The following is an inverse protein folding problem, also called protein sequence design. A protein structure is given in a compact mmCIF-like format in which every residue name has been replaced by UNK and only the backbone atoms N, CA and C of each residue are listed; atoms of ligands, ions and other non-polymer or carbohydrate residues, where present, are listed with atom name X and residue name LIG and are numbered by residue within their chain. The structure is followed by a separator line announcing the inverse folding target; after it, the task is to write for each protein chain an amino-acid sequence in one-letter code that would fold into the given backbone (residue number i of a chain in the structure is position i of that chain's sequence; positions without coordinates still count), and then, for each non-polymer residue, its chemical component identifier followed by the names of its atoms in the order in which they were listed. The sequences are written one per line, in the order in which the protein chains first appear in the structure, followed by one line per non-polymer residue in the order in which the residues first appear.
data_IF_189317105577
#
_entry.id   IF_189317105577
#
_cell.length_a   1.000
_cell.length_b   1.000
_cell.length_c   1.000
_cell.angle_alpha   90.00
_cell.angle_beta   90.00
_cell.angle_gamma   90.00
#
_symmetry.space_group_name_H-M   'P 1'
#
loop_
_entity.id
_entity.type
_entity.pdbx_description
1 polymer ?
#
# COMPACT_ATOMS: atom_id res chain seq x y z
N UNK A 1 12.33 29.61 27.87
CA UNK A 1 12.03 28.63 27.97
C UNK A 1 10.53 28.07 27.46
N UNK A 2 10.48 28.15 28.54
CA UNK A 2 9.07 27.31 29.03
C UNK A 2 7.74 28.20 27.96
N UNK A 3 7.96 29.60 27.78
CA UNK A 3 7.06 30.02 26.31
C UNK A 3 7.11 29.48 25.59
N UNK A 4 8.73 29.25 24.91
CA UNK A 4 8.86 28.52 23.54
C UNK A 4 8.12 27.30 23.60
N UNK A 5 8.36 26.60 24.24
CA UNK A 5 7.71 24.95 24.49
C UNK A 5 6.71 24.79 24.70
N UNK A 6 5.92 26.07 24.93
CA UNK A 6 4.96 26.49 24.96
C UNK A 6 3.81 26.53 23.30
N UNK A 7 4.65 27.26 22.78
CA UNK A 7 4.24 27.30 21.28
C UNK A 7 4.59 26.35 20.29
N UNK A 8 5.90 25.62 20.89
CA UNK A 8 5.96 23.88 19.98
C UNK A 8 4.71 22.88 20.60
N UNK A 9 4.34 23.12 21.52
CA UNK A 9 3.50 22.20 22.09
C UNK A 9 2.54 22.36 21.13
N UNK A 10 1.98 23.49 21.69
CA UNK A 10 0.07 23.81 20.63
C UNK A 10 0.50 23.69 19.13
N UNK A 11 1.41 23.97 18.65
CA UNK A 11 1.50 23.05 17.09
C UNK A 11 1.26 21.68 16.87
N UNK A 12 2.73 20.97 18.03
CA UNK A 12 2.66 19.73 17.78
C UNK A 12 0.71 18.99 18.67
N UNK A 13 -0.03 20.10 19.11
CA UNK A 13 -1.09 19.18 19.29
C UNK A 13 -2.53 19.84 18.61
N UNK A 14 -2.05 20.47 17.85
CA UNK A 14 -2.67 20.66 16.66
C UNK A 14 -2.77 19.85 15.70
N UNK A 15 -1.47 19.74 15.16
CA UNK A 15 -0.84 19.04 14.45
C UNK A 15 -1.59 17.22 14.64
N UNK A 16 -1.67 16.64 16.30
CA UNK A 16 -1.90 15.84 16.34
C UNK A 16 -3.53 15.59 16.86
N UNK A 17 -4.21 16.92 16.72
CA UNK A 17 -5.55 16.85 16.36
C UNK A 17 -6.00 16.79 14.86
N UNK A 18 -5.23 17.34 14.05
CA UNK A 18 -5.41 16.77 12.51
C UNK A 18 -5.39 15.69 11.76
N UNK A 19 -4.03 15.22 12.48
CA UNK A 19 -4.20 13.78 11.89
C UNK A 19 -5.10 13.06 12.74
N UNK A 20 -5.88 12.49 14.18
CA UNK A 20 -6.58 12.08 14.55
C UNK A 20 -8.27 12.69 14.23
N UNK A 21 -8.19 13.49 13.34
CA UNK A 21 -9.63 13.91 12.47
C UNK A 21 -9.83 13.54 11.27
N UNK A 22 -8.52 13.84 10.53
CA UNK A 22 -7.79 13.30 9.20
C UNK A 22 -7.86 12.04 8.73
N UNK A 23 -7.10 10.97 10.09
CA UNK A 23 -6.33 9.73 9.93
C UNK A 23 -7.70 8.84 9.99
N UNK A 24 -8.75 9.03 11.17
CA UNK A 24 -9.70 7.63 11.04
C UNK A 24 -10.93 8.41 9.87
N UNK A 25 -10.69 8.95 9.14
CA UNK A 25 -11.23 8.94 7.61
C UNK A 25 -10.55 8.81 6.81
N UNK A 26 -9.44 8.21 6.98
CA UNK A 26 -8.48 7.75 6.58
C UNK A 26 -8.28 6.13 6.76
N UNK A 27 -8.85 6.11 7.90
CA UNK A 27 -8.36 4.61 8.44
C UNK A 27 -9.60 3.72 9.12
N UNK A 28 -10.83 3.72 7.89
CA UNK A 28 -11.41 2.69 7.52
C UNK A 28 -11.06 1.82 6.60
N UNK A 29 -10.07 0.86 6.17
CA UNK A 29 -9.74 -0.11 5.22
C UNK A 29 -9.32 0.47 4.14
N UNK A 30 -8.79 1.22 4.50
CA UNK A 30 -8.46 2.08 3.29
C UNK A 30 -6.65 2.42 2.43
N UNK A 31 -5.90 1.48 3.37
CA UNK A 31 -4.79 0.98 2.26
C UNK A 31 -4.64 -0.48 2.73
N UNK A 32 -5.58 -1.09 2.15
CA UNK A 32 -5.41 -2.63 2.39
C UNK A 32 -4.75 -3.43 0.57
N UNK A 33 -4.45 -4.36 0.59
CA UNK A 33 -4.32 -5.65 -0.65
C UNK A 33 -2.74 -4.57 -0.97
N UNK A 34 -2.06 -3.40 -0.54
CA UNK A 34 -0.53 -2.91 -0.58
C UNK A 34 -0.27 -3.99 -1.75
N UNK A 35 -0.30 -4.12 -3.21
CA UNK A 35 0.77 -4.92 -3.70
C UNK A 35 1.43 -4.89 -4.84
N UNK A 36 2.39 -5.33 -5.27
CA UNK A 36 3.23 -5.22 -6.93
C UNK A 36 3.35 -5.90 -7.63
N UNK A 37 3.38 -5.89 -8.89
CA UNK A 37 3.88 -6.87 -10.01
C UNK A 37 5.46 -7.15 -9.62
N UNK A 38 6.33 -8.24 -10.04
CA UNK A 38 7.60 -8.88 -10.15
C UNK A 38 8.45 -7.42 -9.98
N UNK A 39 9.73 -7.85 -9.92
CA UNK A 39 10.59 -6.69 -10.74
C UNK A 39 10.92 -6.74 -12.08
N UNK A 40 10.25 -5.70 -12.71
CA UNK A 40 10.18 -5.10 -14.07
C UNK A 40 10.09 -3.77 -14.49
N UNK A 41 10.80 -4.03 -16.02
CA UNK A 41 10.55 -2.62 -16.59
C UNK A 41 9.11 -1.85 -16.58
N UNK A 42 8.05 -2.20 -16.66
CA UNK A 42 6.93 -1.61 -16.09
C UNK A 42 6.26 -2.26 -14.68
N UNK A 43 6.72 -1.48 -13.96
CA UNK A 43 6.44 -2.13 -12.47
C UNK A 43 5.31 -1.79 -12.36
N UNK A 44 4.38 -2.81 -11.83
CA UNK A 44 2.87 -1.92 -11.15
C UNK A 44 2.84 -1.93 -9.85
N UNK A 45 2.17 -0.91 -9.09
CA UNK A 45 1.13 -1.47 -7.92
C UNK A 45 0.07 -0.74 -7.80
N UNK A 46 -0.61 -1.64 -6.82
CA UNK A 46 -1.83 -1.28 -6.29
C UNK A 46 -2.14 -1.00 -5.14
N UNK A 47 -3.26 -0.44 -4.69
CA UNK A 47 -3.58 -0.53 -3.26
C UNK A 47 -5.28 -0.26 -3.63
N UNK A 48 -5.63 -0.74 -2.47
CA UNK A 48 -7.11 -0.15 -2.48
C UNK A 48 -7.21 0.61 -1.52
N UNK A 49 -8.12 1.85 -2.06
CA UNK A 49 -8.79 3.04 -0.94
C UNK A 49 -9.73 3.04 -1.15
N UNK A 50 -10.70 3.03 -0.18
CA UNK A 50 -11.83 3.81 0.47
C UNK A 50 -12.64 4.95 -0.49
N UNK A 51 -13.89 4.52 -0.84
CA UNK A 51 -15.05 5.57 -1.60
C UNK A 51 -14.71 7.18 -1.03
N UNK A 52 -14.51 6.68 0.06
CA UNK A 52 -14.63 8.11 1.07
C UNK A 52 -13.16 9.50 0.35
N UNK A 53 -12.47 8.88 0.02
CA UNK A 53 -11.18 9.42 -0.42
C UNK A 53 -11.31 9.95 -2.25
N UNK A 54 -11.87 8.74 -2.72
CA UNK A 54 -11.97 9.34 -4.41
C UNK A 54 -12.77 10.42 -4.80
N UNK A 55 -13.54 10.91 -3.89
CA UNK A 55 -13.88 12.48 -4.00
C UNK A 55 -13.67 13.69 -2.82
N UNK A 56 -12.39 13.53 -2.66
CA UNK A 56 -11.61 14.74 -1.76
C UNK A 56 -11.20 15.37 -2.94
N UNK A 57 -11.69 16.62 -2.80
CA UNK A 57 -10.52 17.68 -4.03
C UNK A 57 -9.56 18.14 -3.26
N UNK A 58 -8.44 18.15 -4.23
CA UNK A 58 -7.00 18.63 -3.79
C UNK A 58 -6.13 17.30 -2.84
N UNK A 59 -6.35 16.33 -3.30
CA UNK A 59 -5.70 14.68 -2.80
C UNK A 59 -4.59 14.61 -4.30
N UNK A 60 -3.20 14.39 -3.67
CA UNK A 60 -2.31 13.88 -4.78
C UNK A 60 -1.79 12.21 -4.18
N UNK A 61 -1.91 11.75 -5.09
CA UNK A 61 -1.15 10.69 -4.81
C UNK A 61 -0.01 10.07 -5.46
N UNK A 62 1.62 9.43 -4.87
CA UNK A 62 2.47 9.46 -5.69
C UNK A 62 2.99 7.90 -5.13
N UNK A 63 3.63 7.26 -6.17
CA UNK A 63 4.86 5.96 -5.80
C UNK A 63 6.11 5.90 -6.04
N UNK A 64 7.13 5.97 -5.47
CA UNK A 64 8.14 5.83 -5.42
C UNK A 64 9.04 4.60 -5.59
N UNK A 65 9.54 4.87 -6.82
CA UNK A 65 10.70 2.88 -7.22
C UNK A 65 11.51 3.43 -7.74
N UNK A 66 12.25 2.17 -6.85
CA UNK A 66 13.71 2.11 -6.72
C UNK A 66 14.29 0.66 -7.25
N UNK A 67 15.06 0.79 -8.34
CA UNK A 67 15.52 -0.14 -8.52
C UNK A 67 17.22 -0.15 -8.48
N UNK A 68 17.75 0.31 -8.04
CA UNK A 68 19.03 0.39 -7.59
C UNK A 68 19.52 0.99 -5.96
N UNK A 69 18.96 0.13 -5.10
CA UNK A 69 19.19 -0.32 -3.63
C UNK A 69 19.04 1.22 -3.27
N UNK A 70 17.81 1.67 -3.46
CA UNK A 70 17.63 3.35 -3.08
C UNK A 70 18.97 3.92 -3.60
N UNK A 71 19.15 4.08 -4.18
CA UNK A 71 20.02 5.02 -4.82
C UNK A 71 19.53 6.48 -5.85
N UNK A 72 18.80 5.97 -6.10
CA UNK A 72 18.12 7.33 -6.94
C UNK A 72 16.21 6.58 -7.14
N UNK A 73 15.00 7.52 -6.73
CA UNK A 73 13.90 7.00 -7.10
C UNK A 73 12.94 7.93 -8.25
N UNK A 74 12.32 7.31 -8.74
CA UNK A 74 11.34 7.04 -9.67
C UNK A 74 9.94 7.56 -9.04
N UNK A 75 10.02 8.81 -9.17
CA UNK A 75 8.66 9.20 -8.23
C UNK A 75 7.33 9.05 -9.93
N UNK A 76 6.39 8.50 -9.31
CA UNK A 76 5.65 8.29 -10.33
C UNK A 76 4.17 8.89 -9.52
N UNK A 77 3.29 9.89 -10.46
CA UNK A 77 2.33 10.63 -9.58
C UNK A 77 0.88 10.22 -10.49
N UNK A 78 1.01 9.53 -11.66
CA UNK A 78 0.16 9.19 -12.33
C UNK A 78 -0.11 7.93 -12.10
N UNK A 79 -0.91 7.96 -10.42
CA UNK A 79 -1.81 7.22 -9.57
C UNK A 79 -3.27 7.31 -9.74
N UNK A 80 -3.84 6.45 -10.67
CA UNK A 80 -5.16 6.49 -10.78
C UNK A 80 -6.37 5.23 -10.45
N UNK A 81 -7.69 5.49 -10.02
CA UNK A 81 -8.28 4.62 -9.90
C UNK A 81 -8.65 3.54 -11.31
N UNK A 82 -8.48 2.63 -10.93
CA UNK A 82 -8.72 0.93 -11.78
C UNK A 82 -9.87 0.92 -12.71
N UNK A 83 -11.00 0.88 -11.26
CA UNK A 83 -12.41 1.10 -11.13
C UNK A 83 -13.18 0.33 -12.35
N UNK A 84 -12.52 -1.12 -12.29
CA UNK A 84 -13.09 -2.23 -13.27
C UNK A 84 -13.46 -3.02 -12.39
N UNK A 85 -13.99 -4.29 -13.01
CA UNK A 85 -14.61 -5.55 -12.12
C UNK A 85 -13.63 -6.27 -11.78
N UNK A 86 -13.52 -6.17 -9.89
CA UNK A 86 -12.86 -6.95 -9.25
C UNK A 86 -11.31 -5.49 -8.85
N UNK A 87 -11.98 -4.82 -9.40
CA UNK A 87 -10.34 -3.58 -9.10
C UNK A 87 -11.24 -2.37 -9.09
N UNK A 88 -12.51 -2.37 -8.13
CA UNK A 88 -13.72 -1.48 -8.08
C UNK A 88 -13.22 0.17 -6.95
N UNK A 89 -12.26 -0.44 -6.17
CA UNK A 89 -11.88 0.91 -5.28
C UNK A 89 -10.25 0.35 -4.99
N UNK A 90 -9.47 -0.31 -6.15
CA UNK A 90 -7.76 0.08 -6.32
C UNK A 90 -7.39 1.23 -7.36
N UNK A 91 -6.29 1.74 -6.49
CA UNK A 91 -5.74 2.38 -7.26
C UNK A 91 -4.12 1.85 -7.75
N UNK A 92 -4.47 2.26 -9.09
CA UNK A 92 -2.61 1.66 -9.60
C UNK A 92 -2.18 2.32 -10.19
N UNK A 93 -0.27 2.38 -10.39
CA UNK A 93 0.45 2.83 -11.28
C UNK A 93 1.16 1.88 -11.86
N UNK A 94 1.68 2.19 -12.62
CA UNK A 94 2.18 1.52 -13.99
C UNK A 94 3.79 2.58 -14.09
N UNK A 95 5.13 2.02 -13.19
CA UNK A 95 5.88 2.95 -13.43
C UNK A 95 7.05 2.42 -14.53
N UNK A 96 7.80 3.48 -15.35
CA UNK A 96 8.82 3.00 -15.93
C UNK A 96 9.66 2.64 -15.61
N UNK A 97 11.07 1.59 -15.13
CA UNK A 97 12.27 1.34 -14.92
C UNK A 97 12.77 1.20 -15.20
N UNK A 98 14.19 0.56 -14.62
CA UNK A 98 15.82 0.11 -15.50
C UNK A 98 15.61 -1.61 -15.54
N UNK A 99 14.49 -1.94 -14.80
CA UNK A 99 14.07 -3.20 -14.70
C UNK A 99 15.41 -3.72 -13.18
N UNK A 100 15.69 -5.36 -13.57
CA UNK A 100 16.30 -5.60 -12.69
C UNK A 100 15.64 -6.78 -12.01
N UNK A 101 16.01 -7.21 -10.54
CA UNK A 101 15.59 -8.53 -10.09
C UNK A 101 15.32 -7.79 -8.73
N UNK A 102 16.15 -6.43 -7.89
CA UNK A 102 15.90 -5.43 -6.74
C UNK A 102 14.97 -4.54 -7.16
N UNK A 103 13.71 -4.70 -6.21
CA UNK A 103 12.92 -3.17 -6.14
C UNK A 103 12.66 -2.80 -4.63
N UNK A 104 12.84 -1.71 -4.10
CA UNK A 104 12.21 -0.71 -2.83
C UNK A 104 11.50 0.33 -3.77
N UNK A 105 9.89 0.33 -3.15
CA UNK A 105 9.09 1.09 -3.19
C UNK A 105 8.33 1.68 -1.95
N UNK A 106 7.61 2.98 -2.45
CA UNK A 106 7.02 3.22 -1.35
C UNK A 106 5.45 4.85 -1.56
N UNK A 107 4.93 4.49 -0.93
CA UNK A 107 3.78 5.33 -1.37
C UNK A 107 3.39 6.68 -0.58
N UNK A 108 3.26 7.72 -1.18
CA UNK A 108 2.96 8.89 -0.35
C UNK A 108 1.78 9.57 -0.86
N UNK A 109 0.84 9.98 0.23
CA UNK A 109 -0.53 10.79 -0.05
C UNK A 109 -0.61 11.69 0.92
N UNK A 110 -1.49 12.68 -0.36
CA UNK A 110 -1.48 14.07 0.25
C UNK A 110 -2.81 14.57 0.08
N UNK A 111 -3.66 14.89 1.01
CA UNK A 111 -5.30 15.76 1.56
C UNK A 111 -5.53 16.56 1.98
N UNK A 112 -6.05 17.63 1.19
CA UNK A 112 -6.45 18.70 2.30
C UNK A 112 -7.56 18.66 2.62
N UNK A 113 -7.55 19.41 4.03
CA UNK A 113 -7.97 18.79 5.12
C UNK A 113 -9.75 19.84 4.46
N UNK A 114 -9.79 20.43 3.76
CA UNK A 114 -10.64 21.22 3.40
C UNK A 114 -11.73 20.10 3.01
N UNK A 115 -11.41 19.24 2.16
CA UNK A 115 -11.87 18.18 1.34
C UNK A 115 -12.51 17.68 2.47
N UNK A 116 -12.22 17.26 3.61
CA UNK A 116 -12.95 16.54 4.13
C UNK A 116 -14.06 17.37 5.37
N UNK A 117 -14.21 18.42 5.30
CA UNK A 117 -14.68 19.50 5.68
C UNK A 117 -14.16 20.15 7.19
N UNK A 118 -12.84 20.00 7.10
CA UNK A 118 -11.99 20.33 8.39
C UNK A 118 -11.03 21.51 7.50
N UNK A 119 -10.23 22.41 8.74
CA UNK A 119 -9.41 23.49 8.54
C UNK A 119 -8.31 23.61 8.91
N UNK A 120 -7.55 22.33 8.34
CA UNK A 120 -6.18 22.26 9.28
C UNK A 120 -5.03 22.54 8.55
N UNK A 121 -5.45 22.89 7.27
CA UNK A 121 -4.25 22.68 6.14
C UNK A 121 -3.88 21.49 5.65
N UNK A 122 -3.12 21.20 4.76
CA UNK A 122 -2.51 20.12 3.81
C UNK A 122 -2.12 19.02 5.32
N UNK A 123 -2.53 17.92 5.24
CA UNK A 123 -1.93 16.35 5.68
C UNK A 123 -1.26 15.32 4.56
N UNK A 124 0.25 15.24 4.59
CA UNK A 124 0.62 14.64 3.88
C UNK A 124 1.10 13.44 4.87
N UNK A 125 0.43 11.94 4.40
CA UNK A 125 1.11 10.73 4.78
C UNK A 125 1.73 9.89 3.71
N UNK A 126 2.90 9.70 4.38
CA UNK A 126 4.25 8.94 3.57
C UNK A 126 4.74 7.85 4.40
N UNK A 127 5.01 6.62 3.20
CA UNK A 127 6.22 5.98 3.80
C UNK A 127 7.53 6.21 3.72
N UNK A 128 8.69 5.80 3.41
CA UNK A 128 10.27 6.89 3.32
C UNK A 128 11.19 5.62 2.58
N UNK A 129 11.98 5.87 2.06
CA UNK A 129 13.08 4.83 2.23
C UNK A 129 13.33 4.32 3.18
N UNK A 130 13.93 3.21 3.60
CA UNK A 130 14.81 2.96 4.52
C UNK A 130 16.26 2.72 4.82
N UNK A 131 16.97 3.75 5.54
CA UNK A 131 18.12 3.80 5.96
C UNK A 131 18.84 2.67 6.46
N UNK A 132 19.31 1.37 6.15
CA UNK A 132 19.28 0.31 6.78
C UNK A 132 20.96 0.32 7.48
N UNK A 133 21.28 0.98 6.85
CA UNK A 133 23.26 1.34 7.44
C UNK A 133 23.07 2.30 8.73
N UNK A 134 22.41 3.18 9.10
CA UNK A 134 21.96 4.16 10.07
C UNK A 134 22.85 5.01 9.63
N UNK A 135 22.93 5.98 8.05
CA UNK A 135 23.59 6.95 7.45
C UNK A 135 23.58 7.73 7.94
N UNK A 136 25.21 8.64 8.50
CA UNK A 136 24.39 10.13 9.21
C UNK A 136 25.41 11.25 8.53
N UNK A 137 24.75 12.30 8.25
CA UNK A 137 23.67 12.82 7.94
C UNK A 137 23.02 11.67 6.31
N UNK A 138 21.62 11.37 6.77
CA UNK A 138 20.99 10.53 5.27
C UNK A 138 21.17 11.87 4.15
N UNK A 139 21.81 10.93 3.14
CA UNK A 139 21.59 11.62 1.91
C UNK A 139 19.91 11.82 1.03
N UNK A 140 20.06 13.06 0.32
CA UNK A 140 18.81 13.18 -0.36
C UNK A 140 18.04 11.84 -0.53
N UNK A 141 18.54 10.73 -1.51
CA UNK A 141 18.03 9.52 -2.00
C UNK A 141 17.59 9.00 -0.57
N UNK A 142 17.86 9.05 0.55
CA UNK A 142 16.94 8.23 1.79
C UNK A 142 15.94 9.39 2.31
N UNK A 143 15.71 10.48 2.15
CA UNK A 143 14.48 11.06 2.74
C UNK A 143 13.29 10.91 1.83
N UNK A 144 12.02 10.90 2.49
CA UNK A 144 10.51 11.10 2.12
C UNK A 144 10.65 12.49 1.98
N UNK A 145 9.68 13.40 1.38
CA UNK A 145 9.36 14.56 1.95
C UNK A 145 7.83 14.02 2.80
N UNK A 146 7.69 14.39 4.10
CA UNK A 146 6.56 14.05 4.93
C UNK A 146 5.85 15.57 4.91
N UNK A 147 5.95 16.48 4.63
CA UNK A 147 5.22 17.64 4.71
C UNK A 147 5.77 19.05 3.87
N UNK A 148 5.45 20.04 3.09
CA UNK A 148 5.60 21.07 2.85
C UNK A 148 5.38 22.10 3.45
N UNK A 149 5.87 22.85 2.99
CA UNK A 149 5.26 24.44 3.62
C UNK A 149 5.89 26.01 2.46
N UNK A 150 4.90 26.45 2.60
CA UNK A 150 4.75 28.16 1.77
C UNK A 150 6.38 28.44 1.89
N UNK A 151 6.31 29.83 1.12
CA UNK A 151 7.66 30.11 1.08
C UNK A 151 7.75 31.92 1.53
N UNK A 152 8.81 32.58 1.81
CA UNK A 152 8.00 34.30 2.21
C UNK A 152 7.66 34.68 3.02
N UNK A 153 7.04 33.87 4.13
CA UNK A 153 6.19 34.26 5.36
C UNK A 153 6.80 34.44 6.37
N UNK A 154 8.29 34.44 6.82
CA UNK A 154 9.16 35.36 7.35
C UNK A 154 10.88 35.53 6.85
N UNK A 155 11.25 35.46 7.82
CA UNK A 155 12.86 35.76 7.24
C UNK A 155 13.28 34.62 6.66
N UNK A 156 14.26 33.93 5.22
CA UNK A 156 14.58 33.04 4.94
C UNK A 156 15.29 31.63 5.49
N UNK A 157 16.26 32.30 6.91
CA UNK A 157 16.61 31.42 8.00
C UNK A 157 15.63 30.92 8.59
N UNK A 158 14.49 31.35 9.18
CA UNK A 158 13.48 30.37 9.40
C UNK A 158 12.01 30.36 8.75
N UNK A 159 12.03 30.47 7.52
CA UNK A 159 10.90 29.84 6.52
C UNK A 159 11.37 28.65 6.59
N UNK A 160 10.72 27.58 6.74
CA UNK A 160 10.49 26.25 6.35
C UNK A 160 9.54 26.02 4.88
N UNK A 161 10.25 25.14 4.51
CA UNK A 161 9.96 24.61 3.10
C UNK A 161 9.47 23.34 3.03
N UNK A 162 10.20 22.40 4.00
CA UNK A 162 9.56 20.77 4.07
C UNK A 162 9.81 20.37 5.26
N UNK A 163 9.22 19.45 5.43
CA UNK A 163 9.95 18.42 6.09
C UNK A 163 9.98 16.85 5.82
N UNK A 164 11.59 16.39 5.81
CA UNK A 164 11.59 15.09 5.54
C UNK A 164 11.96 13.98 6.67
N UNK A 165 11.86 13.31 6.22
CA UNK A 165 11.98 12.07 7.05
C UNK A 165 12.54 10.69 7.01
N UNK A 166 13.20 9.90 7.54
CA UNK A 166 13.28 8.36 7.19
C UNK A 166 13.56 7.52 8.67
N UNK A 167 14.02 6.37 8.27
CA UNK A 167 14.03 5.24 9.55
C UNK A 167 14.69 4.44 9.34
N UNK A 168 15.66 3.51 10.39
CA UNK A 168 16.50 2.56 10.34
C UNK A 168 15.66 1.34 11.15
N UNK A 169 16.04 -0.11 11.48
CA UNK A 169 15.76 -0.81 12.53
C UNK A 169 15.59 -0.32 14.05
N UNK A 170 16.25 1.04 14.18
CA UNK A 170 16.41 1.22 15.65
C UNK A 170 16.44 2.77 15.70
N UNK A 171 16.44 3.97 14.73
CA UNK A 171 16.12 5.10 14.66
C UNK A 171 15.58 5.75 13.79
N UNK A 172 14.85 7.15 14.24
CA UNK A 172 14.48 7.80 13.29
C UNK A 172 15.08 9.08 12.65
N UNK A 173 14.83 9.37 11.80
CA UNK A 173 15.59 10.33 11.25
C UNK A 173 14.53 11.80 10.70
N UNK A 174 15.04 12.80 10.92
CA UNK A 174 14.51 14.14 10.37
C UNK A 174 15.15 15.50 9.97
N UNK A 175 14.14 15.91 8.78
CA UNK A 175 14.77 17.49 8.70
C UNK A 175 13.80 18.15 8.14
N UNK A 176 14.09 19.54 8.60
CA UNK A 176 13.21 20.77 8.60
C UNK A 176 14.29 21.41 7.22
N UNK A 177 14.06 21.58 6.20
CA UNK A 177 14.14 21.87 5.26
C UNK A 177 13.92 23.98 4.82
N UNK A 178 15.17 24.57 4.72
CA UNK A 178 14.79 26.34 5.33
C UNK A 178 15.36 27.02 3.64
N UNK A 179 14.48 27.54 3.40
CA UNK A 179 14.52 28.76 2.50
C UNK A 179 15.94 29.50 2.25
N UNK A 180 16.47 29.59 3.08
CA UNK A 180 17.71 30.06 3.38
C UNK A 180 18.54 29.12 4.13
N UNK A 181 20.07 29.58 4.31
CA UNK A 181 21.16 28.88 5.28
C UNK A 181 20.66 28.70 6.69
N UNK A 182 20.74 27.29 7.33
CA UNK A 182 20.37 26.64 8.63
C UNK A 182 22.10 26.93 8.93
N UNK A 183 21.89 27.42 10.34
CA UNK A 183 20.45 27.80 11.37
C UNK A 183 21.08 29.16 11.85
N UNK A 184 20.71 30.52 12.29
CA UNK A 184 20.55 31.00 12.86
C UNK A 184 20.09 31.50 14.74
N UNK A 185 20.93 31.08 14.91
CA UNK A 185 20.84 31.06 16.60
C UNK A 185 20.55 32.49 17.18
N UNK A 186 20.97 33.39 16.62
CA UNK A 186 20.65 34.68 16.80
C UNK A 186 22.11 35.22 17.57
N UNK A 187 22.15 36.38 18.41
CA UNK A 187 22.76 37.29 19.02
C UNK A 187 22.85 37.17 20.48
N UNK A 188 23.90 37.45 21.39
CA UNK A 188 24.34 37.17 22.63
C UNK A 188 23.05 37.69 23.57
N UNK A 189 21.70 38.82 23.27
CA UNK A 189 21.08 39.34 23.93
C UNK A 189 19.49 38.56 23.21
N UNK A 190 19.81 37.92 22.03
CA UNK A 190 18.76 37.40 21.13
C UNK A 190 18.40 38.28 19.98
N UNK A 191 16.76 38.52 19.44
CA UNK A 191 16.32 37.04 19.41
C UNK A 191 16.64 35.68 19.22
N UNK A 192 16.45 34.87 19.80
CA UNK A 192 17.30 33.52 19.97
C UNK A 192 15.85 32.65 19.27
N UNK A 193 16.68 31.48 17.95
CA UNK A 193 15.60 31.03 17.28
C UNK A 193 16.13 30.02 18.08
N UNK A 194 14.70 28.90 18.03
CA UNK A 194 14.59 27.19 17.92
C UNK A 194 14.11 26.95 17.04
N UNK A 195 14.25 26.11 16.27
CA UNK A 195 14.29 25.22 15.01
C UNK A 195 13.72 23.57 15.87
N UNK A 196 12.72 23.33 15.35
CA UNK A 196 12.25 22.26 15.91
C UNK A 196 11.28 21.09 15.10
N UNK A 197 12.03 19.89 15.32
CA UNK A 197 10.85 18.76 14.88
C UNK A 197 10.28 18.36 16.01
N UNK A 198 9.23 18.48 15.77
CA UNK A 198 7.95 17.71 17.07
C UNK A 198 7.50 16.52 16.34
N UNK A 199 7.62 15.56 17.06
CA UNK A 199 7.06 13.94 16.88
C UNK A 199 5.91 13.75 18.03
N UNK A 200 5.06 13.25 17.49
CA UNK A 200 4.02 12.85 18.19
C UNK A 200 3.43 12.07 17.99
N UNK A 201 3.08 10.47 18.95
CA UNK A 201 2.40 9.79 18.88
C UNK A 201 0.80 10.14 18.48
N UNK A 202 -0.24 9.79 17.90
CA UNK A 202 -1.02 10.03 17.28
C UNK A 202 -2.52 9.42 18.54
N UNK A 203 -2.10 7.91 18.48
CA UNK A 203 -2.78 7.19 19.52
C UNK A 203 -2.71 7.37 20.94
N UNK A 204 -1.59 8.28 21.21
CA UNK A 204 -1.25 8.37 22.75
C UNK A 204 -2.62 9.42 23.31
N UNK A 205 -2.92 9.06 24.95
CA UNK A 205 -3.88 9.32 25.26
C UNK A 205 -3.55 10.62 25.68
N UNK A 206 -2.32 10.44 26.60
CA UNK A 206 -1.97 12.20 27.18
C UNK A 206 -1.15 13.30 26.10
N UNK A 207 -1.71 13.94 26.07
CA UNK A 207 -1.57 15.41 25.41
C UNK A 207 0.01 15.73 25.49
N UNK A 208 1.41 14.67 25.11
CA UNK A 208 2.55 15.34 25.32
C UNK A 208 3.02 14.94 23.90
N UNK A 209 3.89 15.79 23.54
CA UNK A 209 4.93 16.15 22.38
C UNK A 209 6.16 15.52 22.37
N UNK A 210 6.94 14.91 21.37
CA UNK A 210 8.46 14.82 21.58
C UNK A 210 9.12 16.04 20.40
N UNK A 211 10.07 16.37 20.88
CA UNK A 211 10.79 17.39 19.57
C UNK A 211 12.45 17.01 19.82
N UNK A 212 12.87 17.26 18.53
CA UNK A 212 13.88 17.25 18.49
C UNK A 212 14.46 18.90 18.21
N UNK A 213 15.21 19.30 19.47
CA UNK A 213 15.14 21.26 19.46
C UNK A 213 16.31 21.41 18.80
N UNK A 214 17.03 22.11 17.99
CA UNK A 214 18.30 23.05 17.85
C UNK A 214 18.01 24.26 17.92
N UNK A 215 18.45 24.62 19.17
CA UNK A 215 18.78 26.51 19.13
C UNK A 215 20.26 26.45 19.98
N UNK A 216 20.00 27.41 20.41
CA UNK A 216 21.28 28.23 21.58
C UNK A 216 21.66 29.39 21.67
N UNK A 217 21.00 29.66 23.27
CA UNK A 217 20.97 31.25 23.70
C UNK A 217 19.97 31.10 24.89
N UNK A 218 19.66 32.86 25.40
CA UNK A 218 18.84 32.14 26.71
C UNK A 218 19.03 32.43 27.47
N UNK A 219 20.63 32.46 27.93
CA UNK A 219 21.78 32.24 28.37
C UNK A 219 21.89 31.01 29.31
N UNK A 220 21.91 29.98 27.83
CA UNK A 220 21.96 28.69 28.12
C UNK A 220 21.07 27.64 28.46
N UNK A 221 19.68 28.16 28.30
CA UNK A 221 18.48 27.63 28.28
C UNK A 221 18.42 27.02 27.45
N UNK A 222 18.62 27.65 25.88
CA UNK A 222 18.03 26.95 24.67
C UNK A 222 19.46 26.28 23.94
N UNK A 223 19.44 25.15 24.17
CA UNK A 223 20.66 24.45 23.90
C UNK A 223 19.66 22.78 23.37
N UNK A 224 20.47 22.52 21.83
CA UNK A 224 20.02 20.99 21.87
C UNK A 224 19.93 19.88 22.45
N UNK A 225 18.60 19.31 22.29
CA UNK A 225 18.05 18.24 22.72
C UNK A 225 16.91 17.35 22.29
N UNK A 226 16.72 16.70 22.99
CA UNK A 226 15.46 15.77 22.77
C UNK A 226 14.77 15.98 23.71
N UNK A 227 13.87 17.02 23.33
CA UNK A 227 12.64 17.44 24.59
C UNK A 227 11.23 16.59 24.79
N UNK A 228 10.72 16.50 25.98
CA UNK A 228 9.42 16.21 26.28
C UNK A 228 8.78 17.19 26.91
N UNK A 229 7.39 17.38 26.09
CA UNK A 229 6.81 18.52 26.14
C UNK A 229 5.01 18.54 26.82
N UNK A 230 4.80 18.37 27.84
CA UNK A 230 3.57 18.36 28.39
C UNK A 230 2.40 19.24 28.55
N UNK A 231 1.70 19.10 28.61
CA UNK A 231 0.28 20.14 28.48
C UNK A 231 -0.82 19.83 29.00
N UNK A 232 -2.06 20.91 28.95
CA UNK A 232 -3.15 20.74 28.95
C UNK A 232 -3.78 21.17 27.91
N UNK A 233 -4.50 20.88 27.11
CA UNK A 233 -5.68 20.85 26.13
C UNK A 233 -6.20 21.97 26.41
N UNK A 234 -7.19 21.90 27.57
CA UNK A 234 -8.39 23.06 28.10
C UNK A 234 -7.58 24.33 28.48
N UNK A 235 -6.06 24.25 28.78
CA UNK A 235 -6.10 25.67 29.09
C UNK A 235 -4.47 26.13 27.76
N UNK A 236 -4.29 24.68 27.14
CA UNK A 236 -3.12 25.86 26.30
C UNK A 236 -2.05 26.13 26.88
N UNK A 237 -1.72 25.20 28.32
CA UNK A 237 -0.78 25.46 28.97
C UNK A 237 0.21 24.58 29.09
N UNK A 238 1.62 24.91 29.02
CA UNK A 238 2.35 23.29 29.23
C UNK A 238 2.85 23.35 30.83
N UNK A 239 2.39 22.27 31.01
CA UNK A 239 1.96 21.55 32.31
C UNK A 239 4.03 21.51 33.07
N UNK A 240 4.68 20.84 31.91
CA UNK A 240 6.34 21.22 32.15
C UNK A 240 7.01 20.67 30.52
N UNK A 241 7.96 21.24 31.10
CA UNK A 241 9.05 20.40 29.96
C UNK A 241 9.98 19.98 30.24
N UNK A 242 11.14 18.73 29.82
CA UNK A 242 11.73 18.20 30.33
C UNK A 242 12.86 17.54 28.88
N UNK A 243 14.41 17.51 29.38
CA UNK A 243 15.80 17.09 28.51
C UNK A 243 15.33 15.20 28.26
N UNK A 244 14.49 14.86 27.58
CA UNK A 244 14.33 13.11 27.65
C UNK A 244 15.93 13.09 27.55
N UNK A 245 16.89 13.44 26.44
CA UNK A 245 18.37 12.99 26.54
C UNK A 245 18.65 13.90 25.80
N UNK A 246 20.17 14.17 25.86
CA UNK A 246 21.12 15.21 25.02
C UNK A 246 21.87 13.88 24.06
N UNK A 247 21.60 12.77 23.99
CA UNK A 247 22.56 11.63 23.16
C UNK A 247 21.03 11.44 22.17
N UNK A 248 21.80 12.63 20.86
CA UNK A 248 21.02 12.28 19.63
C UNK A 248 21.93 13.07 18.54
N UNK A 249 21.75 12.43 17.53
CA UNK A 249 22.71 13.41 16.03
C UNK A 249 21.87 14.41 15.96
N UNK A 250 22.75 15.46 15.53
CA UNK A 250 22.15 16.92 15.13
C UNK A 250 23.24 17.43 13.53
N UNK A 251 22.44 18.14 12.14
CA UNK A 251 23.72 18.80 11.58
C UNK A 251 22.53 20.00 11.13
N UNK A 252 23.51 21.10 10.68
CA UNK A 252 22.88 22.30 10.81
C UNK A 252 23.73 22.93 9.08
N UNK A 253 24.02 22.33 8.59
CA UNK A 253 24.79 22.12 6.88
C UNK A 253 23.88 22.44 6.08
N UNK A 254 24.22 23.70 5.29
CA UNK A 254 23.62 23.84 4.14
C UNK A 254 22.27 24.86 4.64
N UNK A 255 21.11 24.62 4.07
CA UNK A 255 19.84 24.91 4.20
C UNK A 255 18.94 24.44 5.28
N UNK A 256 19.47 23.09 6.29
CA UNK A 256 18.62 22.50 7.00
C UNK A 256 18.98 22.20 8.20
N UNK A 257 18.07 21.92 9.11
CA UNK A 257 18.28 21.42 10.57
C UNK A 257 17.94 19.71 10.27
N UNK A 258 18.99 19.05 10.68
CA UNK A 258 18.92 17.42 10.96
C UNK A 258 19.07 16.87 11.55
N UNK A 259 18.19 16.12 12.56
CA UNK A 259 18.05 15.42 13.71
C UNK A 259 18.06 13.85 13.58
N UNK A 260 18.85 12.87 14.20
CA UNK A 260 18.35 11.61 14.59
C UNK A 260 18.50 11.46 15.42
N UNK A 261 17.96 10.11 16.33
CA UNK A 261 17.84 9.25 17.46
C UNK A 261 17.55 7.89 17.53
N UNK A 262 18.19 7.43 18.35
CA UNK A 262 17.08 5.93 18.80
C UNK A 262 16.15 6.47 19.13
N UNK A 263 15.44 5.45 17.99
CA UNK A 263 13.52 5.57 18.18
C UNK A 263 13.36 5.28 19.60
N UNK A 264 13.70 3.99 20.47
CA UNK A 264 13.71 3.66 21.72
C UNK A 264 13.43 4.86 22.96
N UNK A 265 14.22 5.82 22.78
CA UNK A 265 14.40 6.99 23.35
C UNK A 265 13.13 7.41 23.98
N UNK A 266 12.44 7.77 22.84
CA UNK A 266 10.91 8.49 22.18
C UNK A 266 9.92 7.44 23.35
N UNK A 267 9.95 6.22 22.37
CA UNK A 267 9.24 5.01 22.08
C UNK A 267 8.92 4.47 23.35
N UNK A 268 10.07 4.37 24.36
CA UNK A 268 10.33 3.65 25.72
C UNK A 268 9.43 4.86 26.86
N UNK A 269 9.33 6.09 26.67
CA UNK A 269 8.81 6.98 27.48
C UNK A 269 7.35 6.31 27.77
N UNK A 270 7.04 6.52 28.97
CA UNK A 270 5.84 5.99 29.47
C UNK A 270 4.78 7.05 29.49
N UNK A 271 4.89 8.23 28.71
CA UNK A 271 3.86 8.75 27.98
C UNK A 271 3.52 8.78 26.44
N UNK A 272 4.62 7.96 25.70
CA UNK A 272 4.39 8.60 24.21
C UNK A 272 3.18 6.91 23.75
N UNK A 273 2.68 6.27 24.81
CA UNK A 273 1.47 4.90 24.19
C UNK A 273 2.37 3.64 24.05
N UNK A 274 1.21 2.65 23.08
CA UNK A 274 1.88 1.83 22.90
C UNK A 274 2.36 1.90 21.24
N UNK A 275 3.74 0.86 21.57
CA UNK A 275 4.68 1.09 20.45
C UNK A 275 4.73 -0.47 19.80
N UNK A 276 5.16 -0.98 18.55
CA UNK A 276 4.01 0.16 17.49
C UNK A 276 2.85 0.53 17.90
N UNK A 277 3.10 1.72 17.57
CA UNK A 277 1.02 2.14 17.30
C UNK A 277 0.58 1.77 16.26
N UNK A 278 -0.76 2.12 15.97
CA UNK A 278 -1.71 1.72 15.11
C UNK A 278 -1.21 2.03 13.73
N UNK A 279 -0.69 2.97 13.39
CA UNK A 279 0.35 3.19 12.38
C UNK A 279 1.69 3.21 11.91
N UNK A 280 2.10 2.50 12.73
CA UNK A 280 3.51 1.84 12.73
C UNK A 280 4.08 3.12 12.22
N UNK A 281 3.99 4.33 12.47
CA UNK A 281 4.74 5.64 12.52
C UNK A 281 4.50 6.39 13.25
N UNK A 282 4.88 7.74 13.37
CA UNK A 282 4.76 9.39 13.70
C UNK A 282 4.40 10.05 12.91
N UNK A 283 3.35 11.03 14.07
CA UNK A 283 3.07 12.40 13.17
C UNK A 283 4.32 13.57 13.57
N UNK A 284 4.64 14.38 12.55
CA UNK A 284 5.79 15.49 12.34
C UNK A 284 5.42 16.48 11.82
N UNK A 285 5.94 17.57 13.20
CA UNK A 285 5.41 19.19 12.12
C UNK A 285 6.83 20.11 12.56
N UNK A 286 7.42 20.57 11.52
CA UNK A 286 8.05 21.69 11.29
C UNK A 286 7.63 22.93 12.33
N UNK A 287 8.59 23.14 13.60
CA UNK A 287 8.14 24.75 13.73
C UNK A 287 9.29 25.57 14.14
N UNK A 288 9.47 26.59 13.95
CA UNK A 288 10.84 27.60 14.40
C UNK A 288 10.07 28.35 15.39
N UNK A 289 10.85 29.24 16.43
CA UNK A 289 9.98 29.54 17.34
C UNK A 289 11.15 30.52 17.71
N UNK A 290 10.89 31.87 17.90
CA UNK A 290 11.89 33.12 18.07
C UNK A 290 11.69 33.48 19.27
N UNK A 291 12.55 33.70 20.71
CA UNK A 291 12.45 33.79 21.74
C UNK A 291 13.44 35.03 21.99
N UNK A 292 13.02 36.41 22.65
CA UNK A 292 13.65 37.31 23.23
C UNK A 292 13.45 38.35 24.04
N UNK A 293 14.02 39.53 24.71
CA UNK A 293 13.94 40.38 25.63
C UNK A 293 12.71 41.40 24.74
N UNK A 294 11.55 41.54 25.56
CA UNK A 294 11.26 42.92 25.54
C UNK A 294 10.83 43.75 26.43
N UNK A 295 12.00 44.69 26.65
CA UNK A 295 12.28 45.18 27.79
C UNK A 295 12.78 44.40 28.91
N UNK A 296 11.85 44.38 29.65
CA UNK A 296 12.06 43.36 31.28
C UNK A 296 11.67 42.05 31.02
N UNK A 297 10.61 42.09 30.00
CA UNK A 297 9.90 40.56 30.03
C UNK A 297 10.42 39.80 29.01
N UNK A 298 9.87 38.46 28.86
CA UNK A 298 10.11 37.58 27.18
C UNK A 298 9.43 37.33 26.32
N UNK A 299 9.47 37.84 25.20
CA UNK A 299 8.79 37.61 24.32
C UNK A 299 9.34 36.45 23.26
N UNK A 300 8.32 35.62 23.26
CA UNK A 300 8.24 34.81 22.11
C UNK A 300 6.94 34.81 21.34
N UNK A 301 7.53 34.09 20.14
CA UNK A 301 6.63 34.27 18.60
C UNK A 301 7.40 33.10 17.86
N UNK A 302 6.06 32.16 17.04
CA UNK A 302 6.25 31.26 16.54
C UNK A 302 6.24 31.95 15.16
N UNK A 303 7.35 32.13 14.72
CA UNK A 303 7.75 32.48 13.00
C UNK A 303 7.36 31.72 11.89
N UNK A 304 7.37 30.09 12.22
CA UNK A 304 7.04 29.55 11.25
C UNK A 304 6.71 28.25 11.35
N UNK A 305 5.79 27.57 10.45
CA UNK A 305 5.08 26.03 10.91
C UNK A 305 4.81 25.47 9.62
N UNK A 306 5.60 23.81 9.59
CA UNK A 306 5.28 22.73 8.52
C UNK A 306 3.83 22.92 8.00
N UNK A 307 3.46 22.62 7.05
CA UNK A 307 1.84 21.35 7.20
C UNK A 307 2.41 19.97 7.88
N UNK A 308 1.02 19.06 7.98
CA UNK A 308 1.41 17.96 9.31
C UNK A 308 1.69 16.99 8.12
N UNK A 309 2.64 16.38 8.79
CA UNK A 309 2.99 14.87 8.46
C UNK A 309 3.05 13.84 8.95
N UNK A 310 2.47 13.06 8.46
CA UNK A 310 2.81 11.98 9.14
C UNK A 310 4.09 10.58 8.13
N UNK A 311 4.74 9.99 8.99
CA UNK A 311 5.60 9.07 8.50
C UNK A 311 5.19 7.72 9.10
N UNK A 312 4.74 7.04 7.72
CA UNK A 312 4.63 5.38 8.30
C UNK A 312 5.78 4.76 8.02
N UNK A 313 6.69 3.93 8.98
CA UNK A 313 7.86 3.47 8.85
C UNK A 313 7.79 2.24 8.03
N UNK A 314 7.78 2.25 6.35
CA UNK A 314 7.60 1.28 6.52
C UNK A 314 8.02 1.78 4.50
N UNK A 315 9.35 0.63 4.06
CA UNK A 315 9.23 0.53 2.39
C UNK A 315 9.27 -0.58 1.81
N UNK A 316 8.32 -0.96 0.74
CA UNK A 316 8.19 -2.28 0.42
C UNK A 316 9.25 -2.96 -0.52
N UNK A 317 9.98 -3.98 -0.27
CA UNK A 317 11.19 -4.16 -0.90
C UNK A 317 10.65 -6.32 -2.02
N UNK A 318 11.34 -6.47 -2.62
CA UNK A 318 11.81 -7.45 -3.32
C UNK A 318 12.82 -8.04 -3.54
N UNK A 319 13.68 -8.66 -3.79
CA UNK A 319 14.55 -9.32 -4.44
C UNK A 319 14.08 -10.78 -5.52
N UNK A 320 14.65 -10.92 -6.61
CA UNK A 320 14.08 -11.78 -7.16
C UNK A 320 12.81 -11.88 -7.76
N UNK A 321 12.17 -12.80 -8.27
CA UNK A 321 10.99 -13.53 -8.63
C UNK A 321 10.67 -15.06 -8.85
N UNK A 322 10.10 -15.71 -8.36
CA UNK A 322 8.88 -16.94 -8.53
C UNK A 322 7.91 -16.31 -9.26
N UNK A 323 8.31 -17.98 -10.23
CA UNK A 323 7.04 -17.58 -11.02
C UNK A 323 5.62 -17.93 -10.87
N UNK A 324 4.53 -17.20 -10.80
CA UNK A 324 3.37 -17.81 -10.63
C UNK A 324 2.83 -18.96 -11.34
N UNK A 325 1.94 -19.57 -10.52
CA UNK A 325 1.43 -21.07 -10.44
C UNK A 325 0.08 -21.00 -10.71
N UNK A 326 -0.42 -21.31 -11.82
CA UNK A 326 -2.45 -22.01 -12.26
C UNK A 326 -2.58 -23.48 -11.66
N UNK A 327 -3.97 -22.81 -10.79
CA UNK A 327 -4.00 -24.27 -10.25
C UNK A 327 -6.20 -24.11 -10.77
N UNK A 328 -6.29 -25.48 -10.07
CA UNK A 328 -7.82 -26.01 -10.41
C UNK A 328 -8.29 -25.03 -11.03
N UNK A 329 -8.55 -25.16 -12.39
CA UNK A 329 -9.15 -24.88 -13.44
C UNK A 329 -10.31 -25.66 -13.58
N UNK A 330 -12.03 -25.03 -13.52
CA UNK A 330 -12.91 -24.91 -13.99
C UNK A 330 -14.09 -24.26 -14.72
N UNK A 331 -14.96 -24.98 -15.28
CA UNK A 331 -15.89 -24.46 -15.99
C UNK A 331 -17.50 -24.71 -15.34
N UNK A 332 -18.25 -23.86 -15.02
CA UNK A 332 -19.64 -24.15 -14.78
C UNK A 332 -20.49 -22.73 -14.84
N UNK A 333 -21.36 -23.04 -15.77
CA UNK A 333 -22.72 -21.93 -15.86
C UNK A 333 -22.19 -20.93 -16.74
N UNK A 334 -21.22 -21.37 -17.90
CA UNK A 334 -20.77 -20.52 -18.60
C UNK A 334 -19.58 -19.52 -18.35
N UNK A 335 -19.02 -20.18 -17.12
CA UNK A 335 -17.78 -18.94 -16.64
C UNK A 335 -16.70 -19.93 -16.15
N UNK A 336 -15.78 -19.56 -16.59
CA UNK A 336 -14.35 -20.21 -16.36
C UNK A 336 -13.84 -20.05 -15.41
N UNK A 337 -12.82 -20.80 -14.45
CA UNK A 337 -12.34 -19.96 -13.52
C UNK A 337 -10.93 -20.91 -13.18
N UNK A 338 -9.80 -20.22 -13.04
CA UNK A 338 -8.91 -20.67 -12.71
C UNK A 338 -8.07 -20.12 -11.09
N UNK A 339 -7.11 -20.47 -10.34
CA UNK A 339 -6.17 -19.79 -9.53
C UNK A 339 -5.29 -20.08 -9.81
N UNK A 340 -4.85 -18.54 -9.35
CA UNK A 340 -3.42 -17.82 -9.88
C UNK A 340 -2.56 -17.41 -7.91
N UNK A 341 -2.02 -18.39 -8.27
CA UNK A 341 -0.77 -17.92 -6.44
C UNK A 341 0.38 -17.71 -7.47
N UNK A 342 1.17 -16.33 -6.09
CA UNK A 342 2.57 -16.25 -6.45
C UNK A 342 3.27 -16.46 -5.18
N UNK A 343 4.43 -16.49 -5.08
CA UNK A 343 4.78 -17.09 -3.99
C UNK A 343 5.93 -15.97 -2.91
N UNK A 344 5.93 -14.92 -4.01
CA UNK A 344 6.41 -13.16 -3.49
C UNK A 344 5.30 -12.31 -3.37
N UNK A 345 3.95 -12.97 -3.39
CA UNK A 345 2.67 -12.43 -3.48
C UNK A 345 2.86 -11.15 -4.69
N UNK A 346 3.15 -11.33 -5.85
CA UNK A 346 3.30 -10.85 -7.05
C UNK A 346 1.78 -10.82 -7.67
N UNK A 347 1.07 -9.52 -7.68
CA UNK A 347 -0.07 -9.10 -9.05
C UNK A 347 0.09 -9.55 -10.54
N UNK A 348 -1.06 -10.14 -10.59
CA UNK A 348 -1.10 -10.26 -12.16
C UNK A 348 -1.24 -9.53 -13.02
N UNK A 349 -0.09 -8.84 -13.82
CA UNK A 349 0.30 -8.05 -14.67
C UNK A 349 -1.18 -8.34 -16.28
N UNK A 350 -0.93 -9.20 -16.44
CA UNK A 350 -2.29 -9.92 -17.39
C UNK A 350 -2.42 -10.95 -16.84
N UNK A 351 -3.79 -10.78 -17.70
CA UNK A 351 -5.06 -12.25 -16.43
C UNK A 351 -6.15 -12.62 -17.47
N UNK A 352 -5.52 -13.54 -19.05
CA UNK A 352 -6.69 -13.88 -20.05
C UNK A 352 -6.70 -14.95 -20.20
N UNK A 353 -7.82 -15.48 -20.65
CA UNK A 353 -7.97 -16.87 -21.21
C UNK A 353 -8.60 -16.51 -22.65
N UNK A 354 -8.12 -17.66 -23.36
CA UNK A 354 -8.12 -17.66 -24.76
C UNK A 354 -8.92 -19.36 -25.18
N UNK A 355 -10.06 -19.21 -26.00
CA UNK A 355 -10.84 -20.29 -26.49
C UNK A 355 -11.28 -19.53 -28.11
N UNK A 356 -10.06 -21.06 -28.55
CA UNK A 356 -9.85 -20.44 -29.96
C UNK A 356 -8.93 -19.51 -30.75
N UNK A 357 -10.15 -18.62 -31.28
CA UNK A 357 -9.65 -16.93 -31.34
C UNK A 357 -10.05 -16.20 -30.81
N UNK A 358 -10.85 -16.21 -29.88
CA UNK A 358 -11.54 -15.55 -28.49
C UNK A 358 -10.62 -15.13 -27.63
N UNK A 359 -10.30 -13.97 -27.03
CA UNK A 359 -9.82 -13.75 -25.73
C UNK A 359 -10.45 -12.83 -24.42
N UNK A 360 -10.35 -13.38 -23.26
CA UNK A 360 -11.14 -12.78 -22.41
C UNK A 360 -10.54 -12.23 -21.12
N UNK A 361 -10.35 -11.00 -20.91
CA UNK A 361 -9.85 -10.71 -19.56
C UNK A 361 -10.46 -11.63 -18.75
N UNK A 362 -10.02 -11.92 -17.32
CA UNK A 362 -10.27 -12.80 -16.42
C UNK A 362 -10.07 -11.77 -14.94
N UNK A 363 -11.49 -11.55 -14.22
CA UNK A 363 -12.02 -10.65 -13.22
C UNK A 363 -11.20 -11.13 -11.85
N UNK A 364 -10.57 -10.75 -10.83
CA UNK A 364 -9.88 -11.92 -9.50
C UNK A 364 -10.81 -11.27 -8.28
N UNK A 365 -11.40 -12.76 -7.85
CA UNK A 365 -11.99 -12.43 -6.44
C UNK A 365 -11.09 -11.69 -5.36
N UNK A 366 -9.92 -11.52 -5.28
CA UNK A 366 -9.47 -10.98 -4.44
C UNK A 366 -7.94 -10.41 -4.45
N UNK A 367 -7.15 -10.00 -3.37
CA UNK A 367 -5.80 -9.13 -3.88
C UNK A 367 -4.78 -9.98 -3.18
N UNK A 368 -4.94 -10.96 -2.91
CA UNK A 368 -3.67 -12.41 -1.76
C UNK A 368 -3.28 -12.97 -2.17
N UNK A 369 -2.61 -12.52 -3.08
CA UNK A 369 -1.43 -13.45 -4.21
C UNK A 369 -1.19 -14.81 -3.58
N UNK A 370 -0.43 -14.80 -2.23
CA UNK A 370 0.17 -15.58 -2.04
C UNK A 370 -0.49 -16.87 -1.27
N UNK A 371 -1.80 -16.37 -1.05
CA UNK A 371 -3.03 -17.69 -0.77
C UNK A 371 -3.38 -17.98 -1.91
N UNK A 372 -3.57 -17.77 -3.33
CA UNK A 372 -4.52 -17.96 -4.42
C UNK A 372 -5.56 -17.38 -4.62
N UNK A 373 -5.29 -16.53 -5.29
CA UNK A 373 -6.52 -15.65 -6.11
C UNK A 373 -7.54 -16.16 -7.12
N UNK A 374 -8.73 -16.36 -7.07
CA UNK A 374 -9.73 -16.79 -8.24
C UNK A 374 -9.53 -15.76 -9.21
N UNK A 375 -9.23 -15.93 -10.13
CA UNK A 375 -9.99 -15.45 -11.67
C UNK A 375 -11.26 -15.89 -12.56
N UNK A 376 -11.97 -15.32 -12.74
CA UNK A 376 -12.97 -15.49 -13.65
C UNK A 376 -13.54 -15.16 -15.09
N UNK A 377 -14.25 -15.62 -15.74
CA UNK A 377 -14.59 -14.78 -16.86
C UNK A 377 -15.69 -15.55 -17.22
N UNK A 378 -17.14 -15.01 -17.99
CA UNK A 378 -18.22 -15.61 -18.77
C UNK A 378 -17.85 -15.66 -20.24
N UNK A 379 -17.66 -17.08 -20.66
CA UNK A 379 -17.23 -17.47 -22.33
C UNK A 379 -18.87 -18.03 -22.41
N UNK A 380 -19.84 -17.78 -22.07
CA UNK A 380 -20.99 -18.46 -22.13
C UNK A 380 -20.23 -20.09 -22.54
N UNK A 381 -21.47 -20.52 -22.72
CA UNK A 381 -21.71 -22.32 -23.18
C UNK A 381 -21.28 -22.57 -24.27
N UNK A 382 -19.76 -22.02 -23.87
CA UNK A 382 -19.28 -22.53 -25.48
C UNK A 382 -18.30 -24.12 -25.66
N UNK A 383 -18.27 -24.61 -26.17
CA UNK A 383 -17.23 -25.98 -25.28
C UNK A 383 -15.99 -25.47 -26.41
N UNK A 384 -14.59 -26.11 -25.28
CA UNK A 384 -13.85 -25.96 -26.51
C UNK A 384 -12.56 -25.74 -25.55
N UNK A 385 -11.38 -26.18 -26.18
CA UNK A 385 -9.44 -25.85 -25.47
C UNK A 385 -9.63 -24.46 -24.80
N UNK A 386 -9.55 -24.06 -23.36
CA UNK A 386 -9.25 -22.55 -22.97
C UNK A 386 -7.54 -23.06 -22.90
N UNK A 387 -6.57 -21.65 -23.20
CA UNK A 387 -5.51 -21.69 -22.76
C UNK A 387 -5.55 -20.51 -21.86
N UNK A 388 -5.70 -20.44 -20.65
CA UNK A 388 -5.36 -19.07 -19.69
C UNK A 388 -3.37 -19.15 -19.81
N UNK A 389 -3.49 -17.09 -19.80
CA UNK A 389 -2.49 -16.66 -19.79
C UNK A 389 -2.14 -15.97 -18.84
N UNK A 390 -0.99 -16.06 -17.71
CA UNK A 390 -1.50 -15.00 -16.42
C UNK A 390 0.41 -14.37 -16.96
N UNK A 391 0.75 -13.19 -16.23
CA UNK A 391 1.69 -12.96 -16.18
C UNK A 391 2.04 -11.97 -14.52
N UNK A 392 2.89 -12.37 -13.96
CA UNK A 392 3.43 -11.40 -12.85
C UNK A 392 4.10 -10.35 -13.21
N UNK A 393 4.45 -9.67 -14.55
CA UNK A 393 5.29 -9.14 -15.10
C UNK A 393 6.76 -9.16 -15.64
N UNK A 394 7.09 -10.46 -14.72
CA UNK A 394 8.76 -11.15 -15.19
C UNK A 394 8.27 -12.29 -15.78
N UNK A 395 7.42 -13.01 -15.39
CA UNK A 395 6.90 -14.38 -15.68
C UNK A 395 5.92 -14.50 -16.45
N UNK A 396 5.60 -15.22 -17.53
CA UNK A 396 4.50 -15.31 -18.37
C UNK A 396 4.04 -17.02 -18.12
N UNK A 397 2.69 -17.67 -17.49
CA UNK A 397 2.73 -19.11 -17.57
C UNK A 397 1.43 -19.32 -18.24
N UNK A 398 0.95 -20.49 -18.87
CA UNK A 398 0.21 -20.95 -19.19
C UNK A 398 -0.05 -22.39 -18.83
N UNK A 399 -1.90 -22.67 -18.35
CA UNK A 399 -2.19 -23.54 -18.65
C UNK A 399 -3.40 -23.88 -19.36
N UNK A 400 -3.75 -25.07 -20.04
CA UNK A 400 -4.84 -25.57 -20.80
C UNK A 400 -5.91 -26.27 -20.14
N UNK A 401 -7.02 -26.17 -20.74
CA UNK A 401 -8.05 -26.67 -19.90
C UNK A 401 -9.33 -27.03 -20.99
N UNK A 402 -9.60 -28.33 -20.67
CA UNK A 402 -10.34 -28.62 -21.92
C UNK A 402 -11.80 -28.89 -21.26
N UNK A 403 -12.79 -27.91 -21.28
CA UNK A 403 -13.97 -28.32 -21.00
C UNK A 403 -15.05 -27.92 -21.87
N UNK A 404 -14.58 -28.55 -23.29
CA UNK A 404 -15.44 -29.20 -24.06
C UNK A 404 -16.49 -30.36 -24.12
N UNK A 405 -17.57 -30.54 -23.09
CA UNK A 405 -18.48 -31.36 -23.92
C UNK A 405 -18.91 -31.41 -25.04
N UNK A 406 -18.36 -32.24 -25.83
CA UNK A 406 -18.96 -33.46 -27.01
C UNK A 406 -18.21 -32.95 -27.90
N UNK A 407 -16.90 -33.07 -28.64
CA UNK A 407 -16.46 -33.68 -29.56
C UNK A 407 -16.00 -35.17 -29.55
N UNK A 408 -16.90 -36.03 -28.67
CA UNK A 408 -16.60 -37.26 -28.86
C UNK A 408 -16.56 -38.13 -27.41
N UNK A 409 -16.47 -37.46 -26.28
CA UNK A 409 -15.98 -38.22 -24.62
C UNK A 409 -18.25 -38.13 -24.36
N UNK A 410 -18.58 -39.23 -24.04
CA UNK A 410 -19.74 -39.29 -23.12
C UNK A 410 -19.37 -38.39 -21.53
N UNK A 411 -20.62 -37.13 -21.05
CA UNK A 411 -20.17 -37.01 -19.73
C UNK A 411 -20.30 -37.89 -18.82
N UNK A 412 -21.74 -38.77 -18.90
CA UNK A 412 -21.85 -39.58 -17.83
C UNK A 412 -22.29 -41.04 -18.83
N UNK A 413 -21.25 -41.72 -18.95
CA UNK A 413 -21.24 -43.42 -19.26
C UNK A 413 -22.89 -43.91 -19.23
N UNK A 414 -23.12 -43.97 -20.84
CA UNK A 414 -24.95 -44.95 -20.52
C UNK A 414 -25.73 -43.48 -20.00
N UNK A 415 -25.51 -42.76 -20.02
CA UNK A 415 -27.06 -41.24 -20.53
C UNK A 415 -26.99 -40.63 -22.18
N UNK A 416 -27.29 -41.28 -22.41
CA UNK A 416 -27.11 -41.62 -23.91
C UNK A 416 -28.76 -40.46 -24.54
N UNK A 417 -29.67 -40.06 -23.79
CA UNK A 417 -30.75 -38.73 -23.91
C UNK A 417 -30.08 -37.31 -23.28
N UNK A 418 -28.85 -37.17 -22.43
CA UNK A 418 -28.74 -36.27 -22.02
C UNK A 418 -29.25 -35.84 -20.71
N UNK A 419 -29.73 -36.64 -19.93
CA UNK A 419 -31.02 -36.15 -18.94
C UNK A 419 -30.14 -36.17 -18.05
N UNK A 420 -29.07 -36.18 -17.61
CA UNK A 420 -27.88 -36.80 -16.18
C UNK A 420 -28.60 -38.10 -15.52
N UNK A 421 -29.23 -38.58 -16.47
CA UNK A 421 -29.68 -39.97 -15.02
C UNK A 421 -29.47 -41.00 -16.26
N UNK A 422 -28.64 -42.05 -15.98
CA UNK A 422 -28.75 -43.24 -16.80
C UNK A 422 -29.98 -44.37 -16.28
N UNK A 423 -30.82 -44.64 -17.19
CA UNK A 423 -32.25 -45.20 -17.02
C UNK A 423 -32.19 -45.70 -18.08
N UNK A 424 -33.85 -46.48 -17.87
CA UNK A 424 -34.66 -47.74 -19.06
C UNK A 424 -35.05 -46.47 -20.16
N UNK A 425 -34.56 -44.73 -20.28
CA UNK A 425 -34.73 -44.24 -21.45
C UNK A 425 -34.04 -44.15 -22.24
N UNK A 426 -32.53 -44.70 -21.62
CA UNK A 426 -31.58 -44.79 -22.58
C UNK A 426 -31.24 -46.25 -22.82
N UNK A 427 -31.68 -47.03 -22.46
CA UNK A 427 -31.65 -48.38 -22.98
C UNK A 427 -32.42 -48.11 -24.12
N UNK A 428 -33.81 -47.99 -23.97
CA UNK A 428 -34.36 -47.62 -25.05
C UNK A 428 -33.89 -47.06 -26.34
N UNK A 429 -32.93 -45.91 -26.07
CA UNK A 429 -32.26 -45.07 -27.52
C UNK A 429 -31.21 -46.07 -27.94
N UNK A 430 -30.70 -46.79 -27.18
CA UNK A 430 -29.41 -48.08 -27.16
C UNK A 430 -30.16 -48.92 -28.24
N UNK A 431 -31.01 -49.26 -27.86
CA UNK A 431 -31.49 -50.69 -28.91
C UNK A 431 -32.19 -49.85 -30.08
N UNK A 432 -32.75 -48.58 -29.98
CA UNK A 432 -32.80 -48.14 -31.41
C UNK A 432 -32.21 -47.49 -32.62
N UNK A 433 -30.88 -47.15 -31.48
CA UNK A 433 -29.43 -46.92 -32.42
C UNK A 433 -28.68 -48.66 -33.05
N UNK A 434 -29.23 -49.35 -31.96
CA UNK A 434 -28.66 -50.84 -32.69
C UNK A 434 -29.27 -51.45 -33.63
N UNK A 435 -30.55 -51.00 -33.47
CA UNK A 435 -31.56 -51.64 -34.47
C UNK A 435 -31.68 -50.35 -35.93
N UNK A 436 -31.01 -49.48 -35.93
CA UNK A 436 -30.77 -48.57 -37.40
C UNK A 436 -30.09 -48.75 -38.04
N UNK A 437 -30.01 -49.89 -38.70
CA UNK A 437 -28.74 -50.17 -40.00
C UNK A 437 -27.98 -49.30 -40.96
N UNK A 438 -29.24 -48.33 -41.52
CA UNK A 438 -29.00 -47.42 -42.32
C UNK A 438 -29.28 -46.22 -41.91
N UNK A 439 -29.55 -45.71 -40.46
CA UNK A 439 -29.12 -44.50 -39.70
C UNK A 439 -27.40 -43.66 -40.29
N UNK A 440 -27.75 -42.48 -40.80
CA UNK A 440 -26.59 -41.69 -40.89
C UNK A 440 -25.23 -41.13 -39.53
N UNK A 441 -26.42 -41.46 -38.24
CA UNK A 441 -26.06 -41.15 -36.93
C UNK A 441 -26.26 -42.63 -36.25
N UNK A 442 -25.89 -44.00 -36.68
CA UNK A 442 -25.98 -45.30 -36.37
C UNK A 442 -25.21 -45.46 -34.67
N UNK A 443 -24.56 -44.79 -34.48
CA UNK A 443 -23.13 -44.49 -33.22
C UNK A 443 -23.30 -43.20 -32.11
N UNK A 444 -23.20 -43.66 -30.98
CA UNK A 444 -23.41 -42.96 -30.00
C UNK A 444 -22.44 -43.17 -28.76
N UNK A 445 -21.17 -42.26 -28.50
CA UNK A 445 -20.30 -42.40 -27.57
C UNK A 445 -20.77 -42.75 -26.20
N UNK A 446 -22.10 -42.32 -25.77
CA UNK A 446 -22.51 -42.96 -24.51
C UNK A 446 -23.01 -43.91 -24.58
N UNK A 447 -23.39 -44.57 -25.82
CA UNK A 447 -24.23 -45.67 -25.75
C UNK A 447 -23.45 -47.03 -25.85
N UNK A 448 -21.52 -46.81 -26.12
CA UNK A 448 -20.75 -47.77 -26.26
C UNK A 448 -19.79 -47.60 -24.54
N UNK A 449 -20.50 -49.13 -24.22
CA UNK A 449 -20.14 -49.38 -22.54
C UNK A 449 -18.66 -49.88 -22.39
N UNK A 450 -18.26 -50.46 -23.43
CA UNK A 450 -17.50 -51.41 -23.36
C UNK A 450 -16.15 -50.22 -24.59
N UNK A 451 -16.35 -49.90 -24.80
CA UNK A 451 -15.21 -48.77 -26.16
C UNK A 451 -14.83 -50.23 -26.91
N UNK A 452 -15.50 -50.76 -27.67
CA UNK A 452 -15.12 -51.73 -28.78
C UNK A 452 -15.63 -51.09 -29.99
N UNK A 453 -16.16 -49.70 -30.16
CA UNK A 453 -16.65 -49.10 -31.54
C UNK A 453 -17.53 -49.61 -31.79
N UNK A 454 -18.25 -50.57 -31.24
CA UNK A 454 -19.74 -51.23 -31.85
C UNK A 454 -20.84 -51.21 -30.63
N UNK A 455 -21.99 -50.86 -30.68
CA UNK A 455 -23.02 -50.57 -30.16
C UNK A 455 -23.75 -52.10 -30.40
N UNK A 456 -23.90 -52.77 -29.19
CA UNK A 456 -24.61 -54.37 -29.59
C UNK A 456 -24.91 -54.76 -28.09
N UNK A 457 -25.48 -55.58 -27.88
CA UNK A 457 -26.39 -56.37 -26.94
C UNK A 457 -25.59 -56.47 -25.48
N UNK A 458 -24.25 -56.67 -25.98
CA UNK A 458 -23.06 -56.24 -24.72
C UNK A 458 -23.38 -54.94 -23.82
N UNK A 459 -23.46 -53.85 -24.68
CA UNK A 459 -23.57 -52.34 -23.98
C UNK A 459 -24.58 -52.03 -23.38
N UNK A 460 -25.96 -53.19 -23.60
CA UNK A 460 -27.44 -53.07 -22.62
C UNK A 460 -27.09 -53.82 -21.79
N UNK A 461 -26.40 -54.70 -21.37
CA UNK A 461 -25.88 -55.92 -20.97
C UNK A 461 -25.29 -54.87 -19.38
N UNK A 462 -23.71 -53.63 -20.24
CA UNK A 462 -23.59 -53.26 -19.06
C UNK A 462 -24.23 -52.21 -18.55
N UNK A 463 -25.24 -51.46 -19.50
CA UNK A 463 -25.87 -50.83 -18.89
C UNK A 463 -27.32 -50.78 -17.61
N UNK A 464 -27.59 -52.07 -18.05
CA UNK A 464 -28.61 -52.90 -16.92
C UNK A 464 -27.88 -53.01 -15.75
N UNK A 465 -26.85 -53.62 -15.72
CA UNK A 465 -26.00 -53.67 -14.89
C UNK A 465 -25.45 -52.27 -13.68
N UNK A 466 -25.19 -51.39 -14.46
CA UNK A 466 -25.13 -49.83 -13.99
C UNK A 466 -26.44 -48.94 -13.32
N UNK A 467 -27.50 -49.66 -13.88
CA UNK A 467 -28.94 -49.12 -13.45
C UNK A 467 -28.98 -49.64 -11.90
N UNK A 468 -28.79 -51.36 -12.34
CA UNK A 468 -28.87 -52.07 -11.09
C UNK A 468 -28.08 -52.63 -9.67
N UNK A 469 -27.13 -52.18 -10.15
CA UNK A 469 -26.00 -51.68 -9.05
C UNK A 469 -24.96 -53.05 -8.88
N UNK A 470 -24.90 -53.80 -9.85
CA UNK A 470 -24.69 -54.95 -10.13
C UNK A 470 -23.27 -54.90 -10.48
#
# INVERSE_FOLDING_TARGET
MSQAMQRVWQEAMIAKHSINETMPRLREELLSNLCSSAPSSYFVTHADLSDSLTNASNTSASVFVSTDNQASWIQNDDVNLIGSPGYETTWGATTATNGGNDVAWYLSGSLDSESLGLSFGQVTVSQSPFNANNTWPPSNNLYATVANDATGETGSGQDITNLRATYSDDKLFASVGLNGSCCDEGGFFGPWNLYVVAVVNPDAANPVAYAYGYGSGGFGQLYPAIYKIDGDLTTGEVGGFEVLSENFDYSTAGNQMQASSLLSIITNDADWGVWPNSFNGVGLVGVTVSAGLSGLDISTEVLDTSDVGVLVLSTQTQTGNSAPVLTNPTFANGVLSITYSDADNNLSTSSDVFIEDMGFTMIPDGHTYSDGVVFSADVGNMPGLATFQFSDGADTVQLEFDFGGSSGGCQLAGDVNEDGSVNVLDIVLTTNLILCTDCPDNYNACADLNGDEGLNVLDIVLMVNSILGN
#
